data_IF_756558229503
#
_entry.id   IF_756558229503
#
_cell.length_a   1.000
_cell.length_b   1.000
_cell.length_c   1.000
_cell.angle_alpha   90.00
_cell.angle_beta   90.00
_cell.angle_gamma   90.00
#
_symmetry.space_group_name_H-M   'P 1'
#
loop_
_entity.id
_entity.type
_entity.pdbx_description
1 polymer ?
#
# COMPACT_ATOMS: atom_id res chain seq x y z
N UNK A 1 32.39 18.76 -0.42
CA UNK A 1 31.09 18.35 -1.26
C UNK A 1 30.46 18.81 -0.46
N UNK A 2 29.38 19.55 -0.70
CA UNK A 2 27.85 20.12 0.42
C UNK A 2 26.95 19.35 -0.22
N UNK A 3 26.20 18.30 0.42
CA UNK A 3 25.00 17.41 0.32
C UNK A 3 23.75 18.36 0.65
N UNK A 4 23.61 19.28 -1.05
CA UNK A 4 22.62 20.01 -1.08
C UNK A 4 21.47 19.25 -1.19
N UNK A 5 20.68 18.42 -0.55
CA UNK A 5 19.56 17.63 -0.62
C UNK A 5 18.59 17.91 -1.61
N UNK A 6 18.89 17.29 -3.00
CA UNK A 6 18.38 17.42 -4.56
C UNK A 6 16.41 17.53 -3.78
N UNK A 7 16.07 17.04 -2.61
CA UNK A 7 14.76 16.97 -2.41
C UNK A 7 14.05 18.45 -2.13
N UNK A 8 15.35 19.54 -1.54
CA UNK A 8 14.43 20.91 -1.56
C UNK A 8 14.51 21.79 -2.81
N UNK A 9 15.15 21.27 -3.87
CA UNK A 9 15.27 21.90 -4.99
C UNK A 9 14.08 21.66 -6.27
N UNK A 10 13.26 19.97 -6.00
CA UNK A 10 12.39 19.78 -7.44
C UNK A 10 11.30 19.80 -6.65
N UNK A 11 10.13 20.56 -6.82
CA UNK A 11 9.06 20.69 -6.04
C UNK A 11 7.85 19.26 -6.47
N UNK A 12 8.65 18.43 -8.07
CA UNK A 12 8.11 17.58 -8.27
C UNK A 12 8.60 16.50 -7.20
N UNK A 13 9.41 16.55 -6.09
CA UNK A 13 9.82 15.53 -5.74
C UNK A 13 8.59 15.18 -4.26
N UNK A 14 7.53 15.99 -3.94
CA UNK A 14 7.14 16.10 -3.08
C UNK A 14 5.87 15.66 -3.65
N UNK A 15 5.44 15.48 -4.76
CA UNK A 15 3.82 15.15 -5.88
C UNK A 15 4.08 13.90 -6.09
N UNK A 16 5.33 13.36 -6.11
CA UNK A 16 5.67 11.69 -6.54
C UNK A 16 5.88 11.35 -5.44
N UNK A 17 6.31 11.61 -3.95
CA UNK A 17 6.24 11.11 -3.02
C UNK A 17 4.44 10.60 -2.34
N UNK A 18 3.94 12.05 -2.62
CA UNK A 18 2.53 12.01 -2.06
C UNK A 18 2.01 10.90 -2.83
N UNK A 19 2.00 10.90 -4.31
CA UNK A 19 1.74 10.02 -5.29
C UNK A 19 1.33 8.62 -5.07
N UNK A 20 2.98 8.27 -5.28
CA UNK A 20 3.67 6.99 -4.55
C UNK A 20 2.56 6.47 -2.85
N UNK A 21 2.88 7.24 -1.96
CA UNK A 21 1.58 6.87 -0.52
C UNK A 21 0.83 7.04 -0.75
N UNK A 22 0.28 7.39 -1.96
CA UNK A 22 -1.40 7.50 -2.39
C UNK A 22 -1.59 6.22 -2.95
N UNK A 23 -0.93 5.71 -3.80
CA UNK A 23 -0.53 4.88 -4.67
C UNK A 23 -0.33 3.04 -3.69
N UNK A 24 0.30 3.09 -2.88
CA UNK A 24 0.61 1.95 -1.84
C UNK A 24 -0.52 1.39 -1.22
N UNK A 25 -1.38 2.58 -0.86
CA UNK A 25 -2.65 1.55 0.03
C UNK A 25 -3.63 1.36 -1.30
N UNK A 26 -3.40 1.74 -2.10
CA UNK A 26 -4.22 1.18 -3.32
C UNK A 26 -3.70 -0.28 -4.55
N UNK A 27 -2.35 -0.21 -4.01
CA UNK A 27 -1.55 -1.53 -4.19
C UNK A 27 -2.05 -2.90 -3.20
N UNK A 28 -2.57 -2.37 -1.87
CA UNK A 28 -2.42 -3.65 -0.64
C UNK A 28 -3.82 -3.91 -0.68
N UNK A 29 -4.95 -3.05 -1.20
CA UNK A 29 -6.37 -3.44 -1.25
C UNK A 29 -6.93 -4.63 -2.07
N UNK A 30 -5.90 -5.04 -3.19
CA UNK A 30 -6.57 -6.54 -3.54
C UNK A 30 -6.36 -7.84 -2.78
N UNK A 31 -4.89 -7.54 -1.88
CA UNK A 31 -4.39 -8.66 -1.07
C UNK A 31 -5.33 -8.26 0.36
N UNK A 32 -5.75 -7.31 1.03
CA UNK A 32 -6.99 -7.25 1.91
C UNK A 32 -7.78 -8.22 1.74
N UNK A 33 -8.46 -8.16 0.58
CA UNK A 33 -9.86 -8.63 -0.23
C UNK A 33 -9.65 -9.90 0.06
N UNK A 34 -8.79 -10.44 -0.99
CA UNK A 34 -7.71 -12.02 -1.16
C UNK A 34 -7.97 -12.28 0.40
N UNK A 35 -7.32 -11.75 1.48
CA UNK A 35 -7.16 -12.24 2.80
C UNK A 35 -8.16 -12.08 3.53
N UNK A 36 -9.24 -11.70 3.42
CA UNK A 36 -10.81 -11.26 4.13
C UNK A 36 -11.51 -12.85 3.54
N UNK A 37 -11.31 -13.07 2.26
CA UNK A 37 -12.12 -13.73 1.63
C UNK A 37 -11.80 -15.29 2.54
N UNK A 38 -10.51 -15.39 2.05
CA UNK A 38 -9.45 -16.87 2.56
C UNK A 38 -10.18 -16.93 3.90
N UNK A 39 -10.23 -15.68 5.15
CA UNK A 39 -10.55 -15.76 6.31
C UNK A 39 -11.88 -16.46 6.26
N UNK A 40 -12.61 -15.82 6.07
CA UNK A 40 -14.22 -16.34 5.51
C UNK A 40 -14.48 -17.84 5.40
N UNK A 41 -13.78 -18.35 3.80
CA UNK A 41 -13.90 -19.49 3.37
C UNK A 41 -13.07 -20.45 4.91
N UNK A 42 -12.17 -20.06 5.26
CA UNK A 42 -11.87 -20.95 6.42
C UNK A 42 -12.47 -21.02 7.21
N UNK A 43 -13.21 -20.04 7.76
CA UNK A 43 -14.49 -19.84 9.18
C UNK A 43 -15.27 -20.59 8.56
N UNK A 44 -16.11 -20.45 7.53
CA UNK A 44 -17.51 -21.45 7.08
C UNK A 44 -17.10 -23.04 7.01
N UNK A 45 -15.71 -23.38 6.14
CA UNK A 45 -15.38 -24.67 6.27
C UNK A 45 -15.51 -25.16 7.46
N UNK A 46 -14.71 -24.38 8.66
CA UNK A 46 -14.67 -24.68 10.12
C UNK A 46 -16.35 -25.15 10.89
N UNK A 47 -17.28 -24.20 10.30
CA UNK A 47 -18.39 -24.32 11.36
C UNK A 47 -19.59 -25.22 10.16
N UNK A 48 -19.11 -26.04 9.20
CA UNK A 48 -19.46 -26.87 8.60
C UNK A 48 -19.58 -28.25 8.77
N UNK A 49 -18.01 -28.26 9.75
CA UNK A 49 -17.93 -29.68 10.32
C UNK A 49 -18.29 -29.32 11.98
#
# INVERSE_FOLDING_TARGET
MTHVSLSKRNPYFGISYLLRKRAWPLRVLPYLILLLITLAMFWAGLSAI
#
